data_IF_476303318419
#
_entry.id   IF_476303318419
#
_cell.length_a   1.000
_cell.length_b   1.000
_cell.length_c   1.000
_cell.angle_alpha   90.00
_cell.angle_beta   90.00
_cell.angle_gamma   90.00
#
_symmetry.space_group_name_H-M   'P 1'
#
loop_
_entity.id
_entity.type
_entity.pdbx_description
1 polymer ?
#
# COMPACT_ATOMS: atom_id res chain seq x y z
N UNK A 1 -9.88 -1.64 4.80
CA UNK A 1 -9.86 -2.50 5.79
C UNK A 1 -8.64 -3.14 6.01
N UNK A 2 -7.64 -2.45 7.21
CA UNK A 2 -6.94 -3.38 7.61
C UNK A 2 -7.03 -3.89 8.77
N UNK A 3 -6.99 -5.64 8.94
CA UNK A 3 -7.10 -6.21 9.72
C UNK A 3 -5.80 -6.24 10.86
N UNK A 4 -4.97 -6.37 10.27
CA UNK A 4 -3.33 -6.53 11.14
C UNK A 4 -2.45 -6.11 10.74
N UNK A 5 -1.59 -5.51 11.55
CA UNK A 5 -0.30 -4.42 11.10
C UNK A 5 0.76 -5.86 10.84
N UNK A 6 1.92 -5.93 9.84
CA UNK A 6 2.90 -6.48 9.49
C UNK A 6 3.90 -6.27 10.68
N UNK A 7 4.64 -7.86 10.85
CA UNK A 7 5.75 -7.78 11.86
C UNK A 7 6.89 -7.17 11.63
N UNK A 8 7.91 -7.04 12.19
CA UNK A 8 9.63 -6.59 11.51
C UNK A 8 9.87 -7.58 11.20
N UNK A 9 9.56 -9.47 11.75
CA UNK A 9 9.89 -10.03 11.15
C UNK A 9 9.63 -10.29 9.24
N UNK A 10 8.21 -9.94 8.93
CA UNK A 10 7.49 -9.73 8.07
C UNK A 10 8.56 -8.68 7.15
N UNK A 11 8.87 -7.72 7.69
CA UNK A 11 9.12 -6.36 7.02
C UNK A 11 10.80 -6.92 6.73
N UNK A 12 11.50 -7.19 7.62
CA UNK A 12 13.08 -8.19 7.18
C UNK A 12 12.94 -8.78 6.34
N UNK A 13 12.32 -9.94 6.03
CA UNK A 13 12.09 -10.95 4.67
C UNK A 13 11.68 -9.97 3.56
N UNK A 14 10.87 -8.90 3.31
CA UNK A 14 10.75 -8.39 2.56
C UNK A 14 12.15 -7.43 2.02
N UNK A 15 12.49 -6.55 2.95
CA UNK A 15 14.12 -5.91 2.92
C UNK A 15 15.09 -6.89 2.85
N UNK A 16 15.16 -7.97 3.13
CA UNK A 16 15.75 -8.84 2.53
C UNK A 16 16.18 -9.21 1.18
N UNK A 17 14.61 -9.53 0.67
CA UNK A 17 14.76 -10.22 -0.55
C UNK A 17 14.66 -8.54 -1.60
N UNK A 18 14.48 -7.46 -1.03
CA UNK A 18 14.76 -6.05 -1.89
C UNK A 18 16.22 -5.94 -1.92
N UNK A 19 17.22 -6.21 -0.95
CA UNK A 19 18.66 -6.39 -0.86
C UNK A 19 19.13 -7.34 -1.52
N UNK A 20 18.86 -8.56 -1.79
CA UNK A 20 19.16 -9.36 -2.76
C UNK A 20 18.89 -9.59 -4.14
N UNK A 21 17.86 -9.56 -4.61
CA UNK A 21 17.17 -9.64 -5.93
C UNK A 21 16.59 -8.59 -6.18
N UNK A 22 16.58 -7.06 -5.37
CA UNK A 22 15.59 -5.94 -5.99
C UNK A 22 14.11 -6.26 -5.85
N UNK A 23 13.46 -5.48 -6.50
CA UNK A 23 11.74 -5.34 -6.71
C UNK A 23 11.31 -6.54 -6.43
N UNK A 24 12.61 -7.93 -7.66
CA UNK A 24 11.53 -9.03 -7.82
C UNK A 24 11.27 -9.79 -6.88
N UNK A 25 12.30 -9.74 -6.22
CA UNK A 25 12.16 -11.02 -4.25
C UNK A 25 11.11 -10.84 -4.12
N UNK A 26 10.08 -9.51 -4.27
CA UNK A 26 9.08 -8.89 -3.04
C UNK A 26 8.03 -9.86 -3.38
N UNK A 27 7.57 -10.05 -4.63
CA UNK A 27 6.38 -11.37 -5.13
C UNK A 27 6.56 -12.35 -4.70
N UNK A 28 7.22 -13.14 -4.26
CA UNK A 28 7.55 -14.52 -2.97
C UNK A 28 7.45 -14.46 -2.05
N UNK A 29 8.12 -13.22 -1.40
CA UNK A 29 7.96 -12.95 -0.03
C UNK A 29 6.56 -12.34 0.11
N UNK A 30 5.44 -11.68 -0.32
CA UNK A 30 4.51 -11.66 -0.61
C UNK A 30 3.39 -12.74 -0.49
N UNK A 31 3.19 -13.72 -1.42
CA UNK A 31 2.77 -14.66 -1.70
C UNK A 31 3.38 -15.83 -0.76
N UNK A 32 4.22 -16.05 0.14
CA UNK A 32 4.26 -16.72 1.50
C UNK A 32 3.61 -16.14 2.62
N UNK A 33 3.01 -14.94 2.40
CA UNK A 33 2.58 -14.40 4.10
C UNK A 33 0.89 -14.95 3.80
N UNK A 34 0.83 -15.89 4.23
CA UNK A 34 -0.41 -16.81 3.85
C UNK A 34 -1.57 -16.42 4.99
N UNK A 35 -1.16 -15.32 5.97
CA UNK A 35 -2.59 -14.48 6.77
C UNK A 35 -2.40 -13.29 5.96
N UNK A 36 -3.47 -12.64 4.99
CA UNK A 36 -3.89 -11.31 4.68
C UNK A 36 -3.60 -10.60 5.83
N UNK A 37 -2.97 -9.10 5.47
CA UNK A 37 -3.08 -8.13 6.48
C UNK A 37 -4.12 -7.39 6.55
N UNK A 38 -5.26 -7.10 5.45
CA UNK A 38 -6.67 -6.84 5.04
C UNK A 38 -7.21 -6.42 3.90
N UNK A 39 -7.98 -5.46 3.79
CA UNK A 39 -8.76 -5.83 2.30
C UNK A 39 -8.59 -4.18 1.64
N UNK A 40 -8.68 -4.30 0.62
CA UNK A 40 -8.79 -3.07 0.09
C UNK A 40 -10.17 -3.26 -1.35
N UNK A 41 -10.79 -1.82 -0.93
CA UNK A 41 -11.90 -2.12 -1.77
C UNK A 41 -11.65 -1.17 -2.97
N UNK A 42 -11.41 -1.83 -4.23
CA UNK A 42 -10.97 -0.91 -5.79
C UNK A 42 -12.08 -1.08 -6.50
N UNK A 43 -12.34 0.61 -7.14
CA UNK A 43 -13.50 0.80 -8.05
C UNK A 43 -13.31 0.00 -9.54
N UNK A 44 -14.45 -0.61 -9.62
CA UNK A 44 -14.92 -1.05 -10.78
C UNK A 44 -14.26 0.22 -12.03
N UNK A 45 -14.07 -0.64 -13.26
CA UNK A 45 -13.34 0.07 -13.96
C UNK A 45 -14.99 0.71 -14.71
N UNK A 46 -14.68 2.21 -15.03
CA UNK A 46 -16.17 2.77 -15.34
C UNK A 46 -15.79 2.87 -17.15
N UNK A 47 -17.41 3.40 -17.12
CA UNK A 47 -17.31 3.02 -18.88
C UNK A 47 -17.61 1.67 -19.29
N UNK A 48 -17.29 0.26 -18.68
CA UNK A 48 -17.88 -1.30 -18.78
C UNK A 48 -19.12 -1.22 -18.43
N UNK A 49 -19.21 -2.53 -18.71
CA UNK A 49 -20.33 -3.45 -18.47
C UNK A 49 -20.82 -3.55 -17.35
N UNK A 50 -22.23 -3.33 -16.72
CA UNK A 50 -22.80 -3.44 -15.65
C UNK A 50 -22.16 -4.02 -14.16
N UNK A 51 -21.27 -5.17 -14.27
CA UNK A 51 -20.73 -6.62 -13.37
C UNK A 51 -18.99 -5.41 -12.99
N UNK A 52 -18.64 -5.20 -13.98
CA UNK A 52 -17.32 -4.26 -13.83
C UNK A 52 -17.36 -3.11 -13.53
N UNK A 53 -18.15 -2.87 -13.74
CA UNK A 53 -18.51 -1.42 -12.20
C UNK A 53 -18.63 -1.57 -10.65
N UNK A 54 -18.77 -2.71 -10.66
CA UNK A 54 -19.15 -2.52 -9.16
C UNK A 54 -17.70 -3.00 -8.64
N UNK A 55 -17.44 -2.55 -7.07
CA UNK A 55 -16.29 -2.84 -6.00
C UNK A 55 -15.43 -4.16 -6.30
N UNK A 56 -14.25 -4.28 -6.36
CA UNK A 56 -13.67 -5.83 -6.34
C UNK A 56 -12.66 -5.35 -4.79
N UNK A 57 -13.28 -6.73 -3.75
CA UNK A 57 -12.30 -6.39 -2.99
C UNK A 57 -10.67 -7.18 -3.48
N UNK A 58 -9.98 -6.46 -2.51
CA UNK A 58 -8.47 -7.06 -3.12
C UNK A 58 -7.78 -7.20 -1.61
N UNK A 59 -7.04 -8.99 -1.52
CA UNK A 59 -6.14 -8.85 -0.47
C UNK A 59 -5.24 -7.93 -0.41
N UNK A 60 -4.62 -7.62 0.64
CA UNK A 60 -3.41 -7.14 1.38
C UNK A 60 -2.57 -7.91 2.36
N UNK A 61 -1.40 -8.33 1.83
CA UNK A 61 -0.52 -9.60 2.60
C UNK A 61 0.18 -8.72 3.69
N UNK A 62 1.00 -7.48 3.14
CA UNK A 62 1.24 -6.73 4.14
C UNK A 62 1.06 -5.31 4.43
N UNK A 63 1.11 -5.02 5.61
CA UNK A 63 0.22 -3.58 6.01
C UNK A 63 1.51 -2.58 7.24
N UNK A 64 1.82 -1.53 7.40
CA UNK A 64 2.88 -1.36 8.30
C UNK A 64 2.69 0.08 7.94
N UNK A 65 2.49 0.50 9.21
CA UNK A 65 2.04 1.90 9.93
C UNK A 65 3.14 2.45 10.29
N UNK A 66 3.77 3.69 9.94
CA UNK A 66 5.19 4.64 10.84
C UNK A 66 4.66 5.87 10.92
N UNK A 67 4.69 6.42 12.09
CA UNK A 67 4.80 7.36 12.81
C UNK A 67 5.99 8.30 12.23
N UNK A 68 6.02 9.51 11.31
CA UNK A 68 6.70 10.53 11.00
C UNK A 68 6.87 11.74 11.27
N UNK A 69 7.76 12.73 11.06
CA UNK A 69 7.55 13.92 11.48
C UNK A 69 6.40 14.81 11.01
N UNK A 70 6.10 14.16 9.55
CA UNK A 70 5.48 14.90 8.92
C UNK A 70 3.78 14.24 9.10
N UNK A 71 3.41 13.46 9.95
CA UNK A 71 2.21 12.56 10.01
C UNK A 71 2.62 11.19 9.91
N UNK A 72 1.84 10.78 9.36
CA UNK A 72 1.79 9.49 9.27
C UNK A 72 1.97 8.62 7.58
N UNK A 73 2.67 7.50 7.61
CA UNK A 73 2.53 6.62 6.33
C UNK A 73 2.43 5.49 6.75
N UNK A 74 1.60 4.55 5.58
CA UNK A 74 1.11 3.53 5.88
C UNK A 74 1.58 3.13 4.52
N UNK A 75 2.40 1.90 4.76
CA UNK A 75 2.38 1.41 3.04
C UNK A 75 1.55 -0.09 3.34
N UNK A 76 1.11 -0.84 2.39
CA UNK A 76 0.30 -1.54 1.61
C UNK A 76 1.13 -2.53 0.91
N UNK A 77 1.08 -3.45 0.98
CA UNK A 77 1.86 -4.71 -0.30
C UNK A 77 0.67 -5.61 -0.83
N UNK A 78 0.15 -6.07 -2.14
CA UNK A 78 -0.47 -7.12 -2.32
C UNK A 78 0.27 -7.75 -3.29
N UNK A 79 -0.08 -8.99 -3.57
CA UNK A 79 0.58 -10.11 -4.51
C UNK A 79 0.08 -9.84 -5.95
N UNK A 80 -0.61 -8.61 -6.47
CA UNK A 80 -0.92 -8.58 -7.75
C UNK A 80 -1.55 -7.13 -7.95
N UNK A 81 -1.56 -6.67 -9.33
CA UNK A 81 -2.04 -5.66 -9.45
C UNK A 81 -3.14 -4.65 -9.08
N UNK A 82 -3.42 -3.74 -8.38
CA UNK A 82 -4.33 -2.40 -7.90
C UNK A 82 -4.72 -1.46 -8.72
N UNK A 83 -5.31 -1.64 -9.71
CA UNK A 83 -5.50 -1.15 -10.64
C UNK A 83 -6.78 -0.07 -10.66
N UNK A 84 -7.05 0.22 -9.55
CA UNK A 84 -7.76 1.68 -9.04
C UNK A 84 -8.95 2.40 -10.10
N UNK A 85 -9.66 1.22 -10.65
CA UNK A 85 -10.48 1.85 -11.68
C UNK A 85 -9.72 1.60 -13.66
N UNK A 86 -8.92 1.35 -14.00
CA UNK A 86 -8.42 1.26 -14.69
C UNK A 86 -8.69 -0.08 -15.58
N UNK A 87 -8.92 0.20 -16.99
CA UNK A 87 -8.96 -1.56 -17.34
C UNK A 87 -8.02 -1.89 -18.01
N UNK A 88 -7.69 -3.36 -17.88
CA UNK A 88 -6.94 -4.46 -18.18
C UNK A 88 -6.21 -4.01 -19.20
N UNK A 89 -6.40 -3.64 -20.15
CA UNK A 89 -5.94 -3.03 -21.93
C UNK A 89 -4.79 -2.00 -21.40
N UNK A 90 -4.63 -0.81 -20.20
CA UNK A 90 -3.88 -0.38 -19.87
C UNK A 90 -2.99 -0.94 -18.41
N UNK A 91 -2.64 -1.97 -17.80
CA UNK A 91 -2.14 -2.34 -16.82
C UNK A 91 -0.59 -2.14 -17.63
N UNK A 92 0.37 -1.96 -16.19
CA UNK A 92 2.11 -1.82 -16.89
C UNK A 92 2.15 -3.55 -17.81
N UNK A 93 2.81 -3.56 -18.48
CA UNK A 93 3.78 -4.76 -18.88
C UNK A 93 3.91 -5.50 -17.87
N UNK A 94 4.79 -4.78 -16.58
CA UNK A 94 5.94 -5.29 -15.53
C UNK A 94 5.37 -5.38 -14.15
N UNK A 95 3.74 -5.16 -14.44
CA UNK A 95 3.55 -6.11 -12.78
C UNK A 95 3.27 -6.75 -12.04
N UNK A 96 3.96 -7.28 -11.20
CA UNK A 96 3.52 -8.44 -10.61
C UNK A 96 2.83 -8.39 -9.34
N UNK A 97 3.09 -7.30 -8.60
CA UNK A 97 2.67 -6.83 -7.03
C UNK A 97 2.41 -5.17 -7.31
N UNK A 98 2.02 -5.09 -5.85
CA UNK A 98 1.65 -3.85 -5.58
C UNK A 98 2.06 -3.21 -4.55
N UNK A 99 2.58 -2.30 -4.68
CA UNK A 99 3.40 -2.09 -3.35
C UNK A 99 2.44 0.09 -3.25
N UNK A 100 1.43 -0.21 -2.28
CA UNK A 100 0.74 1.01 -2.27
C UNK A 100 1.52 1.98 -0.44
N UNK A 101 2.55 3.23 -1.28
CA UNK A 101 2.31 3.85 0.32
C UNK A 101 1.31 5.28 0.05
N UNK A 102 1.04 5.34 1.05
CA UNK A 102 0.28 6.05 1.70
C UNK A 102 0.68 7.15 2.79
N UNK A 103 0.85 8.14 2.45
CA UNK A 103 1.42 9.72 3.48
C UNK A 103 0.28 10.44 3.97
N UNK A 104 -0.08 10.64 5.05
CA UNK A 104 -1.12 11.00 5.73
C UNK A 104 0.15 12.35 6.32
N UNK A 105 -0.73 13.57 5.75
CA UNK A 105 -0.31 15.03 6.33
C UNK A 105 -0.87 15.10 8.36
N UNK A 106 -0.32 16.09 8.95
CA UNK A 106 -1.26 16.50 10.32
C UNK A 106 -2.04 16.96 10.37
N UNK A 107 -2.88 17.28 9.14
CA UNK A 107 -3.87 17.75 8.88
C UNK A 107 -5.04 16.88 8.53
N UNK A 108 -4.83 15.44 8.38
CA UNK A 108 -5.72 14.26 8.39
C UNK A 108 -5.64 13.75 7.04
N UNK A 109 -5.46 14.63 6.08
CA UNK A 109 -5.42 14.24 4.68
C UNK A 109 -4.15 13.58 3.94
N UNK A 110 -3.89 13.00 3.29
CA UNK A 110 -3.34 12.08 2.38
C UNK A 110 -3.65 11.99 1.24
N UNK A 111 -2.42 11.14 0.12
CA UNK A 111 -1.79 10.84 -0.69
C UNK A 111 -1.58 9.62 -0.77
N UNK A 112 -1.90 8.73 -1.71
CA UNK A 112 -1.93 7.36 -1.95
C UNK A 112 -1.13 6.92 -3.20
N UNK A 113 0.48 6.77 -3.23
CA UNK A 113 1.41 6.38 -4.50
C UNK A 113 1.64 5.07 -4.47
N UNK A 114 1.28 4.29 -5.77
CA UNK A 114 1.61 2.60 -5.79
C UNK A 114 3.03 2.85 -6.85
N UNK A 115 4.01 1.92 -6.08
CA UNK A 115 5.18 1.23 -6.89
C UNK A 115 5.14 0.48 -7.70
N UNK A 116 5.67 0.22 -8.99
CA UNK A 116 5.19 -0.75 -9.83
C UNK A 116 6.70 -1.89 -9.55
N UNK A 117 7.24 -2.96 -9.88
CA UNK A 117 8.02 -4.33 -9.91
C UNK A 117 9.43 -3.84 -10.43
N UNK A 118 9.89 -2.30 -9.93
CA UNK A 118 11.27 -1.93 -10.41
C UNK A 118 11.33 -0.41 -9.20
N UNK A 119 9.98 -0.11 -8.70
CA UNK A 119 9.94 1.34 -8.26
C UNK A 119 10.62 1.15 -6.49
N UNK A 120 10.25 0.00 -5.98
CA UNK A 120 10.58 -0.09 -4.50
C UNK A 120 11.85 0.15 -4.19
N UNK A 121 12.00 0.79 -3.10
CA UNK A 121 13.35 1.26 -2.35
C UNK A 121 13.20 1.03 -0.80
N UNK A 122 14.35 1.05 0.12
CA UNK A 122 14.36 0.91 1.26
C UNK A 122 14.76 1.75 1.69
N UNK A 123 14.19 2.76 2.71
CA UNK A 123 14.24 3.69 3.66
C UNK A 123 14.78 3.70 4.73
N UNK A 124 16.55 3.90 5.20
CA UNK A 124 16.83 3.89 6.18
C UNK A 124 16.69 4.59 7.59
N UNK A 125 16.23 6.07 7.00
CA UNK A 125 15.42 6.53 8.30
C UNK A 125 14.35 6.45 9.00
N UNK A 126 13.44 5.86 7.86
CA UNK A 126 12.00 5.19 8.15
C UNK A 126 11.75 3.21 8.93
N UNK A 127 13.29 3.15 8.34
CA UNK A 127 13.68 1.67 8.19
C UNK A 127 12.49 0.76 7.98
N UNK A 128 11.79 1.64 6.74
CA UNK A 128 11.06 0.37 6.02
C UNK A 128 11.10 0.27 4.06
N UNK A 129 10.50 -0.45 3.95
CA UNK A 129 10.20 -0.44 2.08
C UNK A 129 9.34 0.73 1.79
N UNK A 130 9.62 1.33 0.83
CA UNK A 130 8.47 2.65 -0.15
C UNK A 130 8.56 2.74 -1.35
N UNK A 131 7.99 3.00 -1.90
CA UNK A 131 8.04 4.22 -3.03
C UNK A 131 9.36 5.37 -3.36
N UNK A 132 10.13 4.67 -4.48
CA UNK A 132 11.29 5.23 -4.60
C UNK A 132 10.82 6.29 -5.49
N UNK A 133 11.74 8.03 -5.28
CA UNK A 133 11.31 9.17 -5.56
C UNK A 133 9.74 9.68 -5.53
N UNK A 134 9.23 9.18 -3.92
CA UNK A 134 7.78 9.39 -4.03
C UNK A 134 6.91 10.37 -4.80
N UNK A 135 7.97 11.60 -4.78
CA UNK A 135 7.57 13.05 -5.01
C UNK A 135 7.29 13.05 -6.78
N UNK A 136 8.31 12.14 -7.74
CA UNK A 136 8.04 11.88 -8.73
C UNK A 136 7.06 10.95 -9.54
N UNK A 137 6.39 9.98 -8.69
CA UNK A 137 5.55 9.09 -8.79
C UNK A 137 4.45 9.91 -8.82
N UNK A 138 2.92 9.40 -9.98
CA UNK A 138 2.02 10.31 -10.19
C UNK A 138 0.36 9.60 -8.91
N UNK A 139 0.10 10.32 -8.48
CA UNK A 139 -0.84 10.12 -7.39
C UNK A 139 -1.66 8.90 -8.09
N UNK A 140 -2.39 8.02 -7.17
CA UNK A 140 -3.64 7.17 -7.80
C UNK A 140 -4.71 6.99 -6.24
N UNK A 141 -4.45 7.75 -5.34
CA UNK A 141 -4.96 8.10 -4.45
C UNK A 141 -5.45 9.11 -4.23
N UNK A 142 -6.24 10.07 -4.02
CA UNK A 142 -6.09 11.63 -3.73
C UNK A 142 -7.03 11.42 -2.10
N UNK A 143 -7.25 12.43 -1.83
CA UNK A 143 -7.57 12.76 -0.39
C UNK A 143 -8.08 11.72 0.11
N UNK A 144 -7.23 10.72 0.65
CA UNK A 144 -6.78 9.57 1.67
C UNK A 144 -7.65 10.55 3.18
N UNK A 145 -8.13 9.61 3.48
CA UNK A 145 -8.54 9.87 5.21
C UNK A 145 -8.43 8.70 5.87
N UNK A 146 -8.35 8.70 7.00
CA UNK A 146 -8.62 8.01 7.97
C UNK A 146 -9.66 8.10 8.60
N UNK A 147 -10.21 7.06 8.08
CA UNK A 147 -12.00 6.60 9.08
C UNK A 147 -11.39 5.73 9.96
N UNK A 148 -11.78 7.20 11.20
CA UNK A 148 -11.91 6.67 12.35
C UNK A 148 -13.22 7.04 13.03
N UNK A 149 -13.54 5.42 13.69
CA UNK A 149 -15.12 5.65 14.07
C UNK A 149 -14.82 6.99 15.21
N UNK A 150 -16.42 7.79 14.94
CA UNK A 150 -16.49 8.76 15.79
C UNK A 150 -16.55 8.30 17.27
N UNK A 151 -15.44 8.96 17.96
CA UNK A 151 -15.34 7.81 19.94
C UNK A 151 -13.84 7.80 19.83
N UNK A 152 -12.71 8.10 19.85
CA UNK A 152 -11.69 7.73 20.09
C UNK A 152 -11.27 9.09 20.34
N UNK A 153 -11.45 9.50 20.99
CA UNK A 153 -10.76 10.93 22.09
C UNK A 153 -9.61 10.62 22.78
N UNK A 154 -8.07 10.53 22.32
CA UNK A 154 -7.56 9.96 23.23
C UNK A 154 -7.27 10.75 24.13
N UNK A 155 -6.79 10.42 25.49
CA UNK A 155 -6.82 10.81 26.64
C UNK A 155 -6.49 12.43 26.87
N UNK A 156 -7.32 13.09 28.00
CA UNK A 156 -6.56 14.54 28.70
C UNK A 156 -5.63 13.54 29.50
N UNK A 157 -4.73 13.90 30.08
CA UNK A 157 -3.88 13.61 31.55
C UNK A 157 -4.69 13.11 32.29
N UNK A 158 -4.12 11.79 32.81
CA UNK A 158 -3.16 11.91 34.43
C UNK A 158 -2.19 11.52 34.57
#
# INVERSE_FOLDING_TARGET
MIERWSTDKQLDALRGALAKDGSQGLLPVLQGMIRRAGVVLIPGVQASGARARLRHPFNVYFARQIETPKGRQVILGADHYLAFGQPTADWPADFEFSLLDIRIGPDGRGVGKMARAGNVTYNKDAKTIEVADYGKVPAQLTEVRLDMPAGRIFGAKQ
#
